data_IF_067583666817
#
_entry.id   IF_067583666817
#
_cell.length_a   1.000
_cell.length_b   1.000
_cell.length_c   1.000
_cell.angle_alpha   90.00
_cell.angle_beta   90.00
_cell.angle_gamma   90.00
#
_symmetry.space_group_name_H-M   'P 1'
#
loop_
_entity.id
_entity.type
_entity.pdbx_description
1 polymer ?
#
# COMPACT_ATOMS: atom_id res chain seq x y z
N UNK A 1 41.51 -20.22 43.53
CA UNK A 1 41.26 -20.04 42.50
C UNK A 1 40.23 -20.61 41.54
N UNK A 2 39.28 -20.60 41.11
CA UNK A 2 39.18 -19.15 39.70
C UNK A 2 37.54 -19.87 39.58
N UNK A 3 36.24 -18.76 39.90
CA UNK A 3 35.93 -17.83 39.30
C UNK A 3 35.16 -18.13 37.95
N UNK A 4 33.93 -17.60 37.76
CA UNK A 4 33.05 -17.39 36.76
C UNK A 4 31.96 -18.70 35.90
N UNK A 5 30.89 -18.72 35.69
CA UNK A 5 30.32 -17.36 35.05
C UNK A 5 28.14 -17.47 35.91
N UNK A 6 27.62 -16.97 35.54
CA UNK A 6 26.68 -16.18 35.45
C UNK A 6 26.62 -16.41 33.86
N UNK A 7 25.34 -16.09 32.81
CA UNK A 7 24.40 -15.10 32.19
C UNK A 7 23.95 -16.15 30.66
N UNK A 8 22.51 -15.83 31.03
CA UNK A 8 21.41 -15.46 30.28
C UNK A 8 21.59 -16.40 28.77
N UNK A 9 20.66 -16.85 28.63
CA UNK A 9 19.99 -17.54 27.14
C UNK A 9 19.28 -16.60 26.67
N UNK A 10 20.18 -15.66 25.36
CA UNK A 10 19.63 -14.66 24.73
C UNK A 10 18.64 -14.84 23.71
N UNK A 11 17.94 -13.96 24.64
CA UNK A 11 16.05 -13.92 23.92
C UNK A 11 16.35 -13.65 22.30
N UNK A 12 15.23 -14.45 21.82
CA UNK A 12 15.49 -14.21 20.25
C UNK A 12 15.02 -12.73 19.86
N UNK A 13 15.66 -12.39 18.62
CA UNK A 13 15.95 -11.10 18.14
C UNK A 13 14.68 -10.63 18.13
N UNK A 14 14.02 -9.56 18.70
CA UNK A 14 13.35 -8.31 18.33
C UNK A 14 13.83 -8.13 17.03
N UNK A 15 13.37 -9.23 15.59
CA UNK A 15 13.09 -7.80 14.32
C UNK A 15 11.70 -7.51 14.70
N UNK A 16 12.02 -5.87 14.55
CA UNK A 16 10.48 -5.23 14.73
C UNK A 16 9.83 -5.34 13.35
N UNK A 17 8.94 -6.04 13.55
CA UNK A 17 7.85 -6.47 12.38
C UNK A 17 7.94 -5.67 11.70
N UNK A 18 7.55 -6.48 10.30
CA UNK A 18 7.36 -5.26 9.07
C UNK A 18 5.67 -5.85 9.80
N UNK A 19 4.82 -4.94 10.27
CA UNK A 19 3.43 -5.01 10.25
C UNK A 19 3.32 -5.02 8.38
N UNK A 20 1.82 -6.08 8.80
CA UNK A 20 1.22 -6.57 7.19
C UNK A 20 -0.53 -6.32 7.45
N UNK A 21 -1.13 -6.64 6.34
CA UNK A 21 -2.11 -6.31 6.63
C UNK A 21 -3.23 -7.30 7.78
N UNK A 22 -2.63 -8.47 7.93
CA UNK A 22 -3.03 -9.02 8.84
C UNK A 22 -3.02 -8.10 10.13
N UNK A 23 -2.14 -7.62 10.41
CA UNK A 23 -1.41 -6.89 11.87
C UNK A 23 -2.49 -5.57 11.85
N UNK A 24 -2.56 -5.12 10.45
CA UNK A 24 -3.79 -3.77 10.76
C UNK A 24 -5.15 -4.88 10.68
N UNK A 25 -5.64 -5.56 10.16
CA UNK A 25 -6.82 -6.15 10.48
C UNK A 25 -7.42 -6.30 12.17
N UNK A 26 -6.03 -6.83 12.75
CA UNK A 26 -6.24 -7.37 14.11
C UNK A 26 -6.18 -6.04 15.24
N UNK A 27 -5.53 -5.16 14.30
CA UNK A 27 -6.17 -3.96 15.81
C UNK A 27 -7.18 -2.86 14.68
N UNK A 28 -8.19 -3.52 14.04
CA UNK A 28 -9.39 -3.31 13.61
C UNK A 28 -10.40 -3.67 14.83
N UNK A 29 -11.11 -2.57 15.18
CA UNK A 29 -12.65 -2.69 16.04
C UNK A 29 -13.30 -4.15 15.46
N UNK A 30 -14.44 -4.50 16.35
CA UNK A 30 -15.41 -5.26 15.62
C UNK A 30 -16.35 -4.70 14.65
N UNK A 31 -16.66 -3.21 14.92
CA UNK A 31 -17.55 -2.38 14.06
C UNK A 31 -16.73 -2.41 12.57
N UNK A 32 -15.40 -1.74 12.97
CA UNK A 32 -14.53 -1.81 11.52
C UNK A 32 -14.71 -3.08 10.56
N UNK A 33 -14.57 -4.07 11.07
CA UNK A 33 -14.70 -5.16 10.41
C UNK A 33 -15.60 -5.81 10.24
N UNK A 34 -17.09 -5.61 10.82
CA UNK A 34 -18.06 -5.57 10.15
C UNK A 34 -18.57 -4.78 8.87
N UNK A 35 -18.20 -3.64 9.20
CA UNK A 35 -18.26 -2.76 7.98
C UNK A 35 -17.27 -3.27 6.43
N UNK A 36 -16.31 -3.42 6.96
CA UNK A 36 -15.28 -4.11 6.13
C UNK A 36 -16.01 -5.38 5.39
N UNK A 37 -16.63 -6.71 5.83
CA UNK A 37 -17.95 -7.92 5.54
C UNK A 37 -18.54 -6.74 4.53
N UNK A 38 -19.15 -5.68 5.10
CA UNK A 38 -20.32 -5.46 4.37
C UNK A 38 -20.05 -4.38 3.16
N UNK A 39 -19.01 -3.73 3.25
CA UNK A 39 -18.76 -3.11 2.10
C UNK A 39 -17.92 -3.91 1.13
N UNK A 40 -17.35 -5.07 1.93
CA UNK A 40 -16.84 -6.30 0.75
C UNK A 40 -17.47 -7.95 1.09
N UNK A 41 -18.63 -8.19 0.72
CA UNK A 41 -19.17 -9.21 1.02
C UNK A 41 -18.61 -10.41 0.42
N UNK A 42 -17.78 -10.33 -0.50
CA UNK A 42 -16.87 -11.62 -1.02
C UNK A 42 -16.28 -12.48 -0.44
N UNK A 43 -15.93 -11.42 0.72
CA UNK A 43 -14.57 -11.58 1.78
C UNK A 43 -15.06 -12.67 2.56
N UNK A 44 -16.26 -12.25 2.80
CA UNK A 44 -17.26 -13.29 3.95
C UNK A 44 -17.91 -14.69 3.36
N UNK A 45 -17.35 -15.44 1.67
CA UNK A 45 -18.20 -16.41 0.73
C UNK A 45 -16.95 -16.96 0.23
N UNK A 46 -16.37 -18.31 0.52
CA UNK A 46 -17.14 -18.80 2.02
C UNK A 46 -16.48 -18.14 3.54
N UNK A 47 -17.10 -18.44 4.57
CA UNK A 47 -16.69 -17.83 5.87
C UNK A 47 -15.44 -17.95 6.11
N UNK A 48 -14.86 -16.78 6.53
CA UNK A 48 -13.00 -17.61 6.93
C UNK A 48 -13.02 -17.73 8.10
N UNK A 49 -12.43 -18.70 8.21
CA UNK A 49 -11.99 -19.24 9.54
C UNK A 49 -11.03 -18.36 10.35
N UNK A 50 -10.60 -17.23 10.33
CA UNK A 50 -9.48 -16.45 10.55
C UNK A 50 -8.97 -15.13 10.30
N UNK A 51 -8.52 -13.86 10.77
CA UNK A 51 -7.86 -12.95 10.72
C UNK A 51 -6.88 -13.30 9.19
N UNK A 52 -6.51 -14.55 9.27
CA UNK A 52 -5.15 -14.32 8.32
C UNK A 52 -5.23 -14.90 7.13
N UNK A 53 -6.63 -15.84 7.11
CA UNK A 53 -7.70 -16.78 5.71
C UNK A 53 -8.38 -15.41 5.02
N UNK A 54 -9.03 -14.15 6.59
CA UNK A 54 -9.23 -13.15 6.03
C UNK A 54 -8.62 -12.18 5.34
N UNK A 55 -7.25 -11.89 5.91
CA UNK A 55 -6.30 -11.22 4.96
C UNK A 55 -5.74 -11.82 3.37
N UNK A 56 -5.21 -12.92 3.49
CA UNK A 56 -4.95 -13.77 2.22
C UNK A 56 -6.33 -13.60 1.45
N UNK A 57 -7.84 -13.66 1.45
CA UNK A 57 -8.46 -13.65 0.31
C UNK A 57 -8.74 -12.19 0.38
N UNK A 58 -8.39 -11.50 0.90
CA UNK A 58 -8.38 -10.06 0.60
C UNK A 58 -7.59 -9.29 -0.38
N UNK A 59 -6.47 -10.13 -0.23
CA UNK A 59 -5.15 -9.89 -1.52
C UNK A 59 -4.93 -10.65 -2.29
N UNK A 60 -6.35 -11.21 -3.00
CA UNK A 60 -6.60 -12.17 -4.07
C UNK A 60 -6.85 -11.12 -5.18
N UNK A 61 -6.71 -11.86 -6.46
CA UNK A 61 -6.92 -10.73 -7.74
C UNK A 61 -8.13 -10.32 -8.05
N UNK A 62 -8.89 -11.45 -7.32
CA UNK A 62 -10.07 -11.69 -8.08
C UNK A 62 -10.96 -10.70 -6.74
N UNK A 63 -10.62 -10.48 -5.30
CA UNK A 63 -11.12 -10.08 -4.69
C UNK A 63 -10.75 -8.01 -4.94
N UNK A 64 -9.91 -8.57 -4.92
CA UNK A 64 -9.38 -7.18 -5.40
C UNK A 64 -9.92 -5.82 -6.89
N UNK A 65 -10.15 -7.20 -7.93
CA UNK A 65 -10.69 -6.63 -8.64
C UNK A 65 -11.86 -6.40 -8.80
N UNK A 66 -12.98 -6.30 -8.03
CA UNK A 66 -14.16 -6.47 -7.48
C UNK A 66 -14.39 -5.46 -7.03
N UNK A 67 -13.76 -5.15 -6.01
CA UNK A 67 -13.03 -3.71 -4.90
C UNK A 67 -13.31 -2.72 -6.10
N UNK A 68 -11.83 -2.82 -6.93
CA UNK A 68 -11.61 -1.89 -7.43
C UNK A 68 -12.86 -1.66 -8.04
N UNK A 69 -13.51 -2.30 -8.98
CA UNK A 69 -14.55 -2.12 -9.88
C UNK A 69 -16.14 -1.64 -9.12
N UNK A 70 -15.70 -1.70 -7.71
CA UNK A 70 -16.81 -1.15 -6.71
C UNK A 70 -16.56 0.57 -5.86
N UNK A 71 -15.80 0.90 -6.91
CA UNK A 71 -15.15 2.43 -6.39
C UNK A 71 -16.05 3.37 -7.34
N UNK A 72 -16.10 4.20 -6.27
CA UNK A 72 -16.49 5.49 -7.62
C UNK A 72 -14.64 6.07 -8.38
N UNK A 73 -15.72 6.97 -9.50
CA UNK A 73 -14.43 7.54 -10.27
C UNK A 73 -13.18 8.22 -9.39
N UNK A 74 -14.00 8.76 -8.09
CA UNK A 74 -12.96 9.68 -7.00
C UNK A 74 -11.88 8.60 -6.54
N UNK A 75 -12.83 8.09 -5.86
CA UNK A 75 -12.04 7.14 -4.75
C UNK A 75 -11.01 5.99 -5.90
N UNK A 76 -11.48 5.97 -7.10
CA UNK A 76 -10.64 4.92 -7.97
C UNK A 76 -9.74 6.23 -8.82
N UNK A 77 -9.50 7.44 -8.75
CA UNK A 77 -8.48 8.10 -9.17
C UNK A 77 -7.40 8.14 -7.79
N UNK A 78 -7.96 8.39 -6.80
CA UNK A 78 -7.19 8.34 -5.32
C UNK A 78 -6.54 7.00 -5.05
N UNK A 79 -6.89 5.65 -5.70
CA UNK A 79 -5.85 4.74 -5.76
C UNK A 79 -5.11 4.71 -6.38
N UNK A 80 -5.10 4.98 -7.90
CA UNK A 80 -4.39 5.39 -9.00
C UNK A 80 -3.05 6.15 -8.83
N UNK A 81 -3.63 7.47 -8.03
CA UNK A 81 -2.47 8.29 -7.13
C UNK A 81 -1.84 7.54 -6.05
N UNK A 82 -2.37 6.91 -5.34
CA UNK A 82 -1.58 6.44 -4.45
C UNK A 82 -0.55 5.24 -4.54
N UNK A 83 -1.17 4.28 -5.59
CA UNK A 83 -0.29 3.47 -6.40
C UNK A 83 0.95 4.32 -7.13
N UNK A 84 0.53 5.16 -7.97
CA UNK A 84 1.71 5.88 -8.15
C UNK A 84 2.80 6.50 -7.59
N UNK A 85 2.32 6.99 -6.21
CA UNK A 85 3.09 7.17 -5.24
C UNK A 85 3.78 6.33 -4.32
N UNK A 86 3.65 5.23 -4.44
CA UNK A 86 3.65 4.05 -3.96
C UNK A 86 5.04 3.79 -4.87
N UNK A 87 5.17 3.55 -6.10
CA UNK A 87 5.72 2.94 -7.07
C UNK A 87 6.91 4.20 -7.52
N UNK A 88 6.79 5.17 -7.38
CA UNK A 88 8.02 6.09 -7.64
C UNK A 88 8.68 6.69 -6.73
N UNK A 89 8.70 5.76 -5.52
CA UNK A 89 10.22 5.49 -4.62
C UNK A 89 11.21 4.48 -4.64
N UNK A 90 11.13 3.46 -5.84
CA UNK A 90 12.32 2.31 -6.59
C UNK A 90 13.31 3.50 -6.93
N UNK A 91 14.51 3.41 -5.77
CA UNK A 91 15.66 3.74 -6.12
C UNK A 91 15.76 3.22 -7.37
N UNK A 92 16.32 4.68 -8.21
CA UNK A 92 17.17 4.34 -9.48
C UNK A 92 18.34 3.05 -9.22
N UNK A 93 17.87 2.57 -9.91
CA UNK A 93 18.65 0.51 -10.16
C UNK A 93 19.85 0.85 -9.88
N UNK A 94 20.61 0.88 -9.02
CA UNK A 94 21.74 0.35 -8.97
C UNK A 94 22.10 -1.26 -8.83
N UNK A 95 22.97 -1.46 -9.32
CA UNK A 95 22.78 -2.54 -10.05
C UNK A 95 23.15 -3.89 -8.67
N UNK A 96 22.00 -4.76 -8.95
CA UNK A 96 22.13 -6.12 -8.30
C UNK A 96 21.28 -6.20 -6.33
N UNK A 97 20.61 -6.50 -6.38
CA UNK A 97 19.92 -6.93 -5.10
C UNK A 97 18.52 -7.18 -5.22
N UNK A 98 18.04 -8.16 -5.28
CA UNK A 98 16.67 -8.43 -5.46
C UNK A 98 15.98 -9.07 -4.64
N UNK A 99 15.79 -7.76 -3.80
CA UNK A 99 15.02 -7.63 -1.85
C UNK A 99 14.64 -6.92 -2.64
N UNK A 100 12.87 -7.09 -2.27
CA UNK A 100 11.69 -6.04 -2.59
C UNK A 100 11.73 -5.02 -1.28
N UNK A 101 11.89 -4.31 -1.61
CA UNK A 101 11.92 -3.31 -0.38
C UNK A 101 10.57 -3.36 0.65
N UNK A 102 10.10 -3.58 1.39
CA UNK A 102 9.20 -3.14 2.30
C UNK A 102 8.18 -1.83 1.81
N UNK A 103 7.41 -2.22 1.73
CA UNK A 103 6.49 -1.10 0.73
C UNK A 103 6.37 0.27 1.47
N UNK A 104 7.50 1.05 1.20
CA UNK A 104 7.72 2.71 1.81
C UNK A 104 6.28 3.14 2.29
N UNK A 105 5.84 4.02 3.51
CA UNK A 105 4.65 4.47 3.52
C UNK A 105 4.48 5.25 2.87
N UNK A 106 2.94 5.78 2.61
CA UNK A 106 2.45 6.25 1.54
C UNK A 106 2.61 8.01 1.87
N UNK A 107 3.28 8.96 0.94
CA UNK A 107 3.20 9.85 0.97
C UNK A 107 2.13 10.99 0.49
N UNK A 108 1.18 11.13 1.49
CA UNK A 108 -0.25 11.94 1.58
C UNK A 108 0.18 13.15 0.39
N UNK A 109 1.19 13.76 0.64
CA UNK A 109 1.23 15.09 0.20
C UNK A 109 1.90 15.01 -1.54
N UNK A 110 2.74 13.69 -1.82
CA UNK A 110 2.73 13.54 -3.24
C UNK A 110 1.36 12.77 -3.90
N UNK A 111 0.64 12.25 -3.15
CA UNK A 111 -0.69 11.83 -3.29
C UNK A 111 -1.55 12.98 -3.97
N UNK A 112 -1.96 14.25 -2.91
CA UNK A 112 -2.46 15.29 -2.86
C UNK A 112 -1.99 16.35 -3.92
N UNK A 113 -0.48 16.33 -4.23
CA UNK A 113 0.11 16.70 -5.83
C UNK A 113 -0.55 16.85 -6.76
N UNK A 114 -0.20 14.98 -7.03
CA UNK A 114 -0.95 14.09 -8.06
C UNK A 114 -2.81 14.35 -8.66
N UNK A 115 -3.89 14.78 -7.16
CA UNK A 115 -4.52 14.96 -7.75
C UNK A 115 -4.73 16.58 -7.35
N UNK A 116 -4.26 17.40 -7.66
CA UNK A 116 -4.32 19.10 -7.13
C UNK A 116 -5.19 19.29 -5.66
N UNK A 117 -5.03 18.14 -4.65
CA UNK A 117 -6.09 18.45 -3.77
C UNK A 117 -5.24 19.00 -2.46
N UNK A 118 -5.75 18.90 -1.10
CA UNK A 118 -4.94 19.58 -0.20
C UNK A 118 -4.57 18.23 0.59
N UNK A 119 -3.82 17.50 1.33
CA UNK A 119 -3.57 16.57 2.22
C UNK A 119 -4.51 16.40 3.00
N UNK A 120 -4.88 17.06 3.80
CA UNK A 120 -6.25 16.90 4.85
C UNK A 120 -7.46 16.69 3.84
N UNK A 121 -7.77 16.88 2.92
CA UNK A 121 -8.92 16.69 2.30
C UNK A 121 -8.99 15.56 1.77
N UNK A 122 -8.03 14.62 1.99
CA UNK A 122 -7.73 13.31 1.51
C UNK A 122 -8.24 12.00 2.31
N UNK A 123 -7.71 12.41 3.21
CA UNK A 123 -8.19 11.41 4.80
C UNK A 123 -9.93 11.08 4.89
N UNK A 124 -10.60 11.37 4.59
CA UNK A 124 -11.58 10.78 4.34
C UNK A 124 -11.36 10.19 3.31
N UNK A 125 -11.39 10.10 2.42
CA UNK A 125 -11.09 9.61 1.06
C UNK A 125 -9.78 8.09 1.23
N UNK A 126 -9.06 8.48 1.77
CA UNK A 126 -7.73 7.55 2.36
C UNK A 126 -8.47 6.58 3.34
N UNK A 127 -9.31 6.86 4.50
CA UNK A 127 -10.55 5.63 5.37
C UNK A 127 -11.11 4.93 4.58
N UNK A 128 -11.72 5.66 3.56
CA UNK A 128 -12.57 4.77 2.65
C UNK A 128 -12.42 3.80 2.04
N UNK A 129 -10.84 4.11 1.69
CA UNK A 129 -9.48 2.50 0.80
C UNK A 129 -9.39 1.75 1.40
N UNK A 130 -9.09 2.36 2.96
CA UNK A 130 -8.47 1.30 3.84
C UNK A 130 -10.14 0.64 4.68
N UNK A 131 -11.06 1.16 5.01
CA UNK A 131 -12.47 0.27 4.85
C UNK A 131 -12.59 -0.50 4.09
N UNK A 132 -11.86 -0.33 2.43
CA UNK A 132 -12.32 -1.91 1.95
C UNK A 132 -10.87 -2.53 1.56
N UNK A 133 -9.79 -2.77 2.71
CA UNK A 133 -9.04 -3.26 2.73
C UNK A 133 -7.94 -3.13 1.63
N UNK A 134 -7.71 -2.05 0.71
CA UNK A 134 -7.27 -1.84 -0.64
C UNK A 134 -6.21 -0.90 0.18
N UNK A 135 -6.09 -0.55 1.38
CA UNK A 135 -4.99 -0.10 1.98
C UNK A 135 -4.93 -0.16 3.47
N UNK A 136 -3.67 -0.23 4.16
CA UNK A 136 -3.46 -1.03 5.47
C UNK A 136 -2.95 0.23 5.91
N UNK A 137 -2.45 -0.03 7.30
CA UNK A 137 -1.82 1.40 8.10
C UNK A 137 -0.96 0.69 8.89
N UNK A 138 0.69 1.22 9.28
CA UNK A 138 1.10 0.93 10.24
C UNK A 138 1.41 1.95 11.03
N UNK A 139 2.34 1.64 11.92
CA UNK A 139 2.89 3.04 12.60
C UNK A 139 3.75 4.28 11.94
N UNK A 140 4.32 3.75 10.68
CA UNK A 140 4.68 4.55 9.58
C UNK A 140 3.92 5.45 8.56
N UNK A 141 2.54 4.77 8.50
CA UNK A 141 1.70 5.32 7.85
C UNK A 141 0.72 4.43 6.90
N UNK A 142 0.28 4.95 6.57
CA UNK A 142 -0.56 4.88 4.96
C UNK A 142 0.06 3.58 3.68
N UNK A 143 -0.22 2.24 3.67
CA UNK A 143 0.38 1.39 2.96
C UNK A 143 -0.64 0.94 1.72
N UNK A 144 -0.02 0.74 0.86
CA UNK A 144 -0.61 0.22 -0.53
C UNK A 144 -0.56 -1.24 -0.17
N UNK A 145 -2.01 -1.88 -0.77
CA UNK A 145 -1.94 -3.24 -0.48
C UNK A 145 -1.19 -4.19 -2.29
N UNK A 146 -0.39 -4.24 -2.16
CA UNK A 146 0.27 -4.80 -3.54
C UNK A 146 -0.55 -5.65 -4.48
N UNK A 147 -1.05 -6.32 -3.90
CA UNK A 147 -2.34 -6.38 -5.04
C UNK A 147 -2.94 -5.48 -5.87
N UNK A 148 -2.85 -4.32 -5.21
CA UNK A 148 -4.07 -3.05 -5.59
C UNK A 148 -2.90 -2.92 -7.25
N UNK A 149 -1.72 -3.20 -6.77
CA UNK A 149 -0.60 -2.26 -8.25
C UNK A 149 -0.92 -3.39 -8.82
N UNK A 150 -0.79 -4.58 -9.08
CA UNK A 150 -0.93 -5.99 -9.77
C UNK A 150 -2.48 -5.37 -10.47
N UNK A 151 -3.52 -5.57 -9.77
CA UNK A 151 -4.74 -5.41 -10.56
C UNK A 151 -4.84 -4.20 -11.15
N UNK A 152 -4.13 -2.71 -10.84
CA UNK A 152 -4.07 -1.97 -12.05
C UNK A 152 -2.89 -1.63 -12.96
N UNK A 153 -2.13 -2.75 -13.07
CA UNK A 153 -1.34 -2.86 -14.25
C UNK A 153 -0.37 -1.74 -13.99
N UNK A 154 0.72 -2.33 -14.96
CA UNK A 154 1.99 -1.35 -15.24
C UNK A 154 1.22 0.13 -15.62
N UNK A 155 0.33 0.84 -16.10
CA UNK A 155 0.00 2.08 -16.51
C UNK A 155 -1.34 2.15 -15.85
N UNK A 156 -1.46 2.67 -14.42
CA UNK A 156 -2.52 2.45 -13.82
C UNK A 156 -3.44 4.08 -13.83
N UNK A 157 -3.11 4.97 -14.55
CA UNK A 157 -3.75 5.87 -15.73
C UNK A 157 -3.93 5.46 -16.84
N UNK A 158 -2.95 5.04 -17.32
CA UNK A 158 -3.16 4.86 -19.13
C UNK A 158 -1.99 5.59 -19.46
N UNK A 159 -1.08 6.53 -18.84
CA UNK A 159 -0.66 7.29 -19.37
C UNK A 159 0.85 6.46 -19.53
N UNK A 160 0.77 5.27 -20.71
CA UNK A 160 1.49 4.99 -21.69
C UNK A 160 3.43 4.70 -20.53
N UNK A 161 4.38 4.65 -21.01
CA UNK A 161 5.77 4.23 -20.43
C UNK A 161 5.61 4.46 -19.28
N UNK A 162 6.25 3.98 -18.05
CA UNK A 162 6.59 4.61 -16.76
C UNK A 162 7.45 5.48 -17.00
N UNK A 163 7.66 6.61 -15.98
CA UNK A 163 8.37 7.49 -15.82
C UNK A 163 10.50 7.19 -15.86
N UNK A 164 9.94 5.46 -15.03
CA UNK A 164 11.96 5.66 -15.07
C UNK A 164 12.22 4.80 -16.92
N UNK A 165 11.20 4.48 -17.42
CA UNK A 165 11.00 3.66 -18.60
C UNK A 165 11.27 4.55 -19.82
N UNK A 166 10.68 6.15 -19.85
CA UNK A 166 10.94 6.53 -20.77
C UNK A 166 12.62 7.38 -21.23
N UNK A 167 12.63 6.57 -22.49
CA UNK A 167 14.24 7.42 -22.72
C UNK A 167 14.40 8.61 -22.05
N UNK A 168 15.46 9.39 -22.08
CA UNK A 168 16.32 10.70 -21.71
C UNK A 168 16.16 11.30 -22.93
N UNK A 169 16.37 10.80 -23.58
CA UNK A 169 16.15 11.37 -25.72
C UNK A 169 14.52 12.13 -25.62
N UNK A 170 14.01 11.44 -24.99
CA UNK A 170 12.45 11.66 -25.29
C UNK A 170 12.21 13.17 -24.77
N UNK A 171 12.36 12.88 -23.04
CA UNK A 171 12.39 14.07 -22.16
C UNK A 171 13.54 14.92 -22.57
N UNK A 172 12.65 16.19 -23.43
CA UNK A 172 13.49 17.55 -23.34
C UNK A 172 13.24 17.95 -21.84
N UNK A 173 13.73 18.49 -21.54
CA UNK A 173 13.06 19.36 -20.12
C UNK A 173 12.67 20.76 -20.52
N UNK A 174 11.66 21.28 -19.83
CA UNK A 174 10.59 22.39 -20.19
C UNK A 174 11.79 23.20 -19.64
N UNK A 175 12.32 24.19 -20.65
CA UNK A 175 13.10 25.64 -20.30
C UNK A 175 11.89 26.80 -19.93
N UNK A 176 11.78 26.46 -18.29
CA UNK A 176 11.09 27.50 -17.60
C UNK A 176 11.34 28.80 -18.26
N UNK A 177 10.16 29.63 -19.17
CA UNK A 177 10.68 31.13 -19.59
C UNK A 177 11.15 32.23 -18.23
N UNK A 178 12.31 32.32 -18.55
CA UNK A 178 12.95 33.10 -17.34
C UNK A 178 12.63 34.41 -17.47
N UNK A 179 11.67 34.78 -16.08
CA UNK A 179 11.68 35.91 -15.65
C UNK A 179 12.97 36.44 -15.21
#
# INVERSE_FOLDING_TARGET
>A
MARIRKAASPQGSATSPIRTLVDDLRSRTDTELRSLLLVRPDLARPAPADLTALAARATTRASVSRAVEDLDLGLLRLAQACVIASEGRSPLIGKGELTAPAAAPLDVATVAGLLGRNPGDLVPDLTQLWDRALLWRDDAGWQVVPMLTEVMGPHPAGLGLRAAEVPRSVCRPHASPRQ
#
